data_IF_488991053310
#
_entry.id   IF_488991053310
#
_cell.length_a   1.000
_cell.length_b   1.000
_cell.length_c   1.000
_cell.angle_alpha   90.00
_cell.angle_beta   90.00
_cell.angle_gamma   90.00
#
_symmetry.space_group_name_H-M   'P 1'
#
loop_
_entity.id
_entity.type
_entity.pdbx_description
1 polymer ?
#
# COMPACT_ATOMS: atom_id res chain seq x y z
N UNK A 1 -27.60 -57.47 46.72
CA UNK A 1 -28.14 -57.84 45.64
C UNK A 1 -27.94 -57.00 44.57
N UNK A 2 -27.43 -56.82 43.51
CA UNK A 2 -26.96 -56.23 42.34
C UNK A 2 -27.20 -54.88 42.63
N UNK A 3 -26.37 -54.39 41.40
CA UNK A 3 -25.90 -54.03 40.70
C UNK A 3 -24.63 -53.14 40.26
N UNK A 4 -23.39 -53.94 39.98
CA UNK A 4 -22.31 -52.82 39.24
C UNK A 4 -22.76 -51.97 37.59
N UNK A 5 -21.91 -51.21 37.57
CA UNK A 5 -21.29 -50.87 36.29
C UNK A 5 -20.38 -49.33 36.74
N UNK A 6 -19.44 -49.81 36.44
CA UNK A 6 -17.96 -48.35 36.21
C UNK A 6 -18.66 -48.26 34.26
N UNK A 7 -18.70 -46.85 34.77
CA UNK A 7 -18.47 -45.92 33.51
C UNK A 7 -17.63 -44.54 33.94
N UNK A 8 -15.98 -45.29 33.79
CA UNK A 8 -15.07 -44.44 33.18
C UNK A 8 -15.27 -43.59 32.30
N UNK A 9 -15.49 -41.91 32.11
CA UNK A 9 -15.90 -41.18 30.93
C UNK A 9 -14.55 -39.93 31.35
N UNK A 10 -13.16 -40.82 31.87
CA UNK A 10 -12.07 -40.19 31.13
C UNK A 10 -11.49 -40.11 29.47
N UNK A 11 -12.08 -39.27 29.01
CA UNK A 11 -12.01 -38.73 27.73
C UNK A 11 -11.94 -37.70 26.65
N UNK A 12 -10.80 -37.37 26.55
CA UNK A 12 -10.46 -36.29 25.67
C UNK A 12 -11.06 -34.96 25.87
N UNK A 13 -10.61 -34.18 27.03
CA UNK A 13 -10.45 -32.81 26.24
C UNK A 13 -9.07 -32.24 26.01
N UNK A 14 -9.34 -33.07 24.61
CA UNK A 14 -7.91 -32.56 23.75
C UNK A 14 -8.72 -32.15 22.36
N UNK A 15 -9.61 -31.55 22.06
CA UNK A 15 -9.29 -30.62 20.77
C UNK A 15 -8.73 -29.45 21.30
N UNK A 16 -7.38 -29.02 20.47
CA UNK A 16 -6.99 -28.02 20.64
C UNK A 16 -7.71 -26.62 20.27
N UNK A 17 -7.70 -26.15 21.34
CA UNK A 17 -8.08 -24.60 20.52
C UNK A 17 -6.89 -23.78 20.25
N UNK A 18 -6.54 -24.60 18.91
CA UNK A 18 -5.57 -23.60 17.89
C UNK A 18 -5.96 -22.24 18.47
N UNK A 19 -6.05 -21.69 19.20
CA UNK A 19 -5.86 -20.01 18.86
C UNK A 19 -5.30 -19.46 17.52
N UNK A 20 -6.18 -18.96 16.94
CA UNK A 20 -5.59 -18.14 15.64
C UNK A 20 -5.49 -16.83 16.18
N UNK A 21 -3.92 -17.15 16.33
CA UNK A 21 -3.59 -15.85 17.21
C UNK A 21 -2.38 -15.58 15.99
N UNK A 22 -2.33 -14.73 15.38
CA UNK A 22 -1.30 -14.61 14.31
C UNK A 22 0.17 -14.62 14.93
N UNK A 23 0.83 -15.21 14.25
CA UNK A 23 2.22 -15.35 14.89
C UNK A 23 2.96 -13.88 14.96
N UNK A 24 3.92 -13.72 16.25
CA UNK A 24 4.05 -12.45 16.63
C UNK A 24 5.66 -11.97 15.49
N UNK A 25 6.09 -11.34 14.86
CA UNK A 25 6.76 -10.65 13.65
C UNK A 25 8.05 -10.45 14.83
N UNK A 26 9.03 -11.52 13.97
CA UNK A 26 10.31 -11.43 14.88
C UNK A 26 11.12 -9.83 14.48
N UNK A 27 12.03 -9.51 15.07
CA UNK A 27 13.22 -8.69 14.41
C UNK A 27 13.54 -8.58 13.11
N UNK A 28 14.02 -10.24 12.89
CA UNK A 28 14.35 -10.67 11.55
C UNK A 28 13.17 -10.23 10.61
N UNK A 29 11.67 -10.58 10.88
CA UNK A 29 10.52 -10.08 9.92
C UNK A 29 11.43 -8.82 9.55
N UNK A 30 10.59 -7.74 10.78
CA UNK A 30 10.71 -6.63 10.70
C UNK A 30 11.62 -6.11 9.94
N UNK A 31 13.05 -6.02 10.18
CA UNK A 31 14.01 -6.22 8.68
C UNK A 31 13.94 -6.32 7.67
N UNK A 32 13.48 -7.69 7.38
CA UNK A 32 13.29 -7.77 5.66
C UNK A 32 12.36 -7.04 4.94
N UNK A 33 10.97 -6.85 5.78
CA UNK A 33 9.81 -6.12 5.38
C UNK A 33 10.85 -4.56 5.09
N UNK A 34 10.90 -4.05 6.03
CA UNK A 34 11.85 -2.49 6.56
C UNK A 34 12.73 -2.59 4.83
N UNK A 35 13.94 -3.37 4.61
CA UNK A 35 14.81 -3.24 3.28
C UNK A 35 13.54 -4.16 2.32
N UNK A 36 13.09 -4.78 2.18
CA UNK A 36 11.76 -4.45 0.87
C UNK A 36 11.01 -3.73 0.45
N UNK A 37 10.53 -2.98 1.60
CA UNK A 37 9.65 -1.68 1.38
C UNK A 37 10.79 -0.66 0.87
N UNK A 38 11.83 -0.40 1.42
CA UNK A 38 12.96 0.60 1.55
C UNK A 38 13.39 0.24 -0.73
N UNK A 39 13.61 -0.88 -0.99
CA UNK A 39 14.02 -1.32 -2.52
C UNK A 39 12.64 -0.43 -3.27
N UNK A 40 11.44 -0.77 -2.90
CA UNK A 40 10.38 -0.91 -3.45
C UNK A 40 10.03 1.12 -3.73
N UNK A 41 10.79 1.66 -2.40
CA UNK A 41 10.68 3.39 -2.49
C UNK A 41 11.76 3.96 -3.53
N UNK A 42 12.76 3.28 -2.60
CA UNK A 42 13.92 3.68 -4.23
C UNK A 42 13.67 3.38 -5.54
N UNK A 43 13.16 2.18 -6.06
CA UNK A 43 12.46 1.82 -7.15
C UNK A 43 11.14 3.39 -7.45
N UNK A 44 10.46 3.63 -6.64
CA UNK A 44 9.48 4.53 -7.02
C UNK A 44 9.93 5.88 -7.29
N UNK A 45 11.33 6.79 -6.44
CA UNK A 45 11.91 7.37 -6.80
C UNK A 45 12.19 7.87 -8.03
N UNK A 46 12.75 6.36 -8.51
CA UNK A 46 13.51 6.53 -10.19
C UNK A 46 12.23 6.64 -11.08
N UNK A 47 11.07 6.02 -10.82
CA UNK A 47 9.93 6.13 -11.79
C UNK A 47 9.28 7.20 -11.79
N UNK A 48 9.35 8.26 -10.28
CA UNK A 48 8.61 9.81 -10.09
C UNK A 48 9.82 10.57 -11.20
N UNK A 49 11.09 10.62 -11.34
CA UNK A 49 11.82 11.52 -11.93
C UNK A 49 12.08 10.64 -13.70
N UNK A 50 11.52 9.46 -14.30
CA UNK A 50 11.54 8.92 -15.24
C UNK A 50 11.21 10.14 -16.56
N UNK A 51 11.70 10.29 -17.17
CA UNK A 51 11.58 11.27 -18.49
C UNK A 51 11.36 10.20 -19.60
N UNK A 52 10.67 9.22 -19.49
CA UNK A 52 10.52 8.38 -19.99
C UNK A 52 8.74 7.48 -20.13
N UNK A 53 8.68 8.05 -18.39
CA UNK A 53 7.30 7.67 -18.40
C UNK A 53 5.84 8.61 -19.60
N UNK A 54 5.89 9.51 -19.72
CA UNK A 54 5.63 10.35 -21.30
C UNK A 54 6.12 10.58 -22.21
N UNK A 55 5.40 11.56 -23.09
CA UNK A 55 6.14 11.38 -24.79
C UNK A 55 7.31 12.85 -24.53
N UNK A 56 6.59 13.98 -23.57
CA UNK A 56 7.12 15.26 -23.34
C UNK A 56 8.37 15.67 -22.25
N UNK A 57 9.16 14.25 -22.10
CA UNK A 57 10.17 14.62 -21.50
C UNK A 57 9.87 14.65 -19.96
N UNK A 58 8.86 15.70 -19.92
CA UNK A 58 8.43 16.18 -18.06
C UNK A 58 8.51 15.07 -17.25
N UNK A 59 8.58 15.31 -16.06
CA UNK A 59 8.92 14.59 -14.92
C UNK A 59 7.83 15.02 -14.19
N UNK A 60 7.36 13.81 -12.79
CA UNK A 60 6.33 14.22 -11.82
C UNK A 60 7.39 15.39 -10.93
N UNK A 61 8.88 15.41 -11.21
CA UNK A 61 9.52 16.20 -9.68
C UNK A 61 9.46 17.10 -10.34
N UNK A 62 9.47 18.15 -11.62
CA UNK A 62 9.65 19.11 -12.08
C UNK A 62 8.10 19.82 -11.50
N UNK A 63 6.80 19.37 -11.41
CA UNK A 63 5.76 19.60 -10.54
C UNK A 63 5.83 19.58 -8.95
N UNK A 64 6.11 18.61 -9.00
CA UNK A 64 6.23 17.82 -7.24
C UNK A 64 7.74 17.41 -7.05
N UNK A 65 8.70 18.60 -6.57
CA UNK A 65 9.65 18.46 -5.87
C UNK A 65 9.41 17.46 -4.70
N UNK A 66 10.46 16.60 -4.77
CA UNK A 66 10.59 15.40 -3.49
C UNK A 66 9.12 15.04 -2.97
N UNK A 67 8.23 14.63 -4.54
CA UNK A 67 6.62 14.03 -4.09
C UNK A 67 5.66 15.42 -3.23
N UNK A 68 6.26 16.75 -2.92
CA UNK A 68 5.94 17.39 -2.45
C UNK A 68 4.30 18.29 -3.12
N UNK A 69 3.30 18.36 -2.14
CA UNK A 69 2.26 18.46 -2.41
C UNK A 69 1.31 17.43 -3.58
N UNK A 70 1.46 16.12 -3.17
CA UNK A 70 0.74 15.19 -3.74
C UNK A 70 0.03 14.53 -2.74
N UNK A 71 0.13 14.73 -1.18
CA UNK A 71 -1.24 14.58 -0.41
C UNK A 71 -1.98 13.43 -0.52
N UNK A 72 -1.26 12.11 -0.74
CA UNK A 72 -1.45 10.88 -0.49
C UNK A 72 -2.65 10.67 0.71
N UNK A 73 -1.87 10.90 1.92
CA UNK A 73 -2.51 11.44 2.96
C UNK A 73 -4.59 11.45 3.43
N UNK A 74 -4.64 12.36 1.78
CA UNK A 74 -6.01 12.59 1.58
C UNK A 74 -7.35 11.59 0.92
N UNK A 75 -6.28 10.88 -0.06
CA UNK A 75 -7.09 10.03 -0.77
C UNK A 75 -7.19 8.84 0.00
N UNK A 76 -8.75 7.90 0.07
CA UNK A 76 -9.47 8.13 -1.21
C UNK A 76 -10.12 9.73 -1.36
N UNK A 77 -10.49 10.40 -2.35
CA UNK A 77 -10.96 11.64 -2.32
C UNK A 77 -12.03 11.67 -3.42
N UNK A 78 -12.50 12.72 -3.26
CA UNK A 78 -13.64 13.20 -4.73
C UNK A 78 -12.31 13.66 -5.51
N UNK A 79 -12.20 14.11 -6.32
CA UNK A 79 -11.29 14.36 -7.57
C UNK A 79 -11.81 15.06 -8.50
N UNK A 80 -11.91 16.90 -8.93
CA UNK A 80 -12.66 17.21 -9.73
C UNK A 80 -12.42 16.87 -11.30
N UNK A 81 -10.93 16.43 -11.35
CA UNK A 81 -10.56 16.08 -12.48
C UNK A 81 -10.80 14.54 -13.14
N UNK A 82 -11.31 13.84 -12.59
CA UNK A 82 -11.93 12.27 -12.52
C UNK A 82 -13.02 12.37 -12.48
N UNK A 83 -13.90 13.66 -11.57
CA UNK A 83 -15.55 13.70 -11.89
C UNK A 83 -15.70 12.77 -10.80
N UNK A 84 -15.37 12.15 -9.89
CA UNK A 84 -15.65 10.90 -8.95
C UNK A 84 -14.48 10.89 -7.20
N UNK A 85 -15.04 10.36 -6.63
CA UNK A 85 -14.46 9.41 -5.66
C UNK A 85 -13.16 8.52 -6.18
N UNK A 86 -11.85 9.05 -6.11
CA UNK A 86 -10.55 8.71 -7.15
C UNK A 86 -9.92 8.13 -5.57
N UNK A 87 -8.77 7.41 -6.18
CA UNK A 87 -7.58 6.60 -5.35
C UNK A 87 -6.48 7.44 -5.61
N UNK A 88 -5.43 7.43 -5.22
CA UNK A 88 -4.18 8.18 -5.21
C UNK A 88 -3.73 7.51 -6.96
N UNK A 89 -3.30 5.94 -7.20
CA UNK A 89 -3.40 5.35 -8.24
C UNK A 89 -4.02 6.05 -9.50
N UNK A 90 -5.56 6.33 -9.24
CA UNK A 90 -6.22 6.97 -10.62
C UNK A 90 -5.40 8.33 -10.36
N UNK A 91 -5.34 8.90 -9.76
CA UNK A 91 -4.72 10.41 -9.82
C UNK A 91 -3.38 10.73 -10.08
N UNK A 92 -2.65 9.60 -10.13
CA UNK A 92 -1.00 9.06 -10.99
C UNK A 92 -1.53 9.07 -12.56
N UNK A 93 -2.14 7.92 -12.86
CA UNK A 93 -2.59 7.64 -14.11
C UNK A 93 -2.81 8.96 -14.51
N UNK A 94 -3.82 10.02 -14.14
CA UNK A 94 -4.72 11.01 -14.85
C UNK A 94 -3.35 12.07 -14.78
N UNK A 95 -2.38 11.94 -14.11
CA UNK A 95 -0.71 12.95 -14.05
C UNK A 95 -0.18 12.00 -15.12
N UNK A 96 -0.07 11.19 -15.25
CA UNK A 96 0.59 10.53 -16.51
C UNK A 96 0.32 10.78 -17.70
N UNK A 97 -1.07 10.89 -17.84
CA UNK A 97 -2.10 10.94 -19.27
C UNK A 97 -2.32 12.15 -19.83
N UNK A 98 -2.12 13.00 -18.95
CA UNK A 98 -2.83 14.44 -18.91
C UNK A 98 -1.45 15.20 -19.16
N UNK A 99 -0.40 15.78 -18.24
CA UNK A 99 0.58 16.24 -18.11
C UNK A 99 1.62 16.03 -19.13
N UNK A 100 1.86 14.44 -18.57
CA UNK A 100 2.84 14.10 -19.16
C UNK A 100 3.07 13.18 -20.53
N UNK A 101 1.35 13.19 -21.13
CA UNK A 101 0.81 12.48 -22.48
C UNK A 101 1.54 10.93 -22.62
N UNK A 102 1.71 10.40 -21.16
CA UNK A 102 1.45 9.23 -22.06
C UNK A 102 0.75 8.03 -21.22
N UNK A 103 1.29 6.35 -21.83
CA UNK A 103 0.07 5.79 -21.37
C UNK A 103 -0.24 5.54 -19.86
N UNK A 104 -1.31 5.14 -19.76
CA UNK A 104 -2.03 4.60 -18.44
C UNK A 104 -1.13 3.60 -18.33
N UNK A 105 -0.99 3.06 -16.78
CA UNK A 105 -0.37 1.93 -16.61
C UNK A 105 -1.58 1.30 -15.70
N UNK A 106 -1.36 -0.02 -15.22
CA UNK A 106 -2.67 -0.64 -14.75
C UNK A 106 -2.37 -0.44 -13.16
N UNK A 107 -3.68 -0.35 -12.50
CA UNK A 107 -3.72 -0.40 -10.66
C UNK A 107 -2.38 -0.95 -10.43
N UNK A 108 -2.33 -2.00 -10.40
CA UNK A 108 -1.60 -3.16 -9.96
C UNK A 108 -0.41 -3.13 -10.47
N UNK A 109 0.22 -2.56 -11.54
CA UNK A 109 1.91 -2.07 -12.02
C UNK A 109 2.60 -2.13 -10.77
N UNK A 110 3.57 -2.89 -11.05
CA UNK A 110 4.58 -2.15 -9.86
C UNK A 110 5.30 -1.53 -9.96
N UNK A 111 5.28 -0.58 -10.91
CA UNK A 111 5.45 0.70 -10.89
C UNK A 111 4.69 1.94 -10.64
N UNK A 112 3.29 1.60 -10.45
CA UNK A 112 2.76 2.49 -9.75
C UNK A 112 2.80 2.24 -8.00
N UNK A 113 2.93 0.85 -7.79
CA UNK A 113 2.91 0.39 -6.16
C UNK A 113 4.06 1.20 -5.41
N UNK A 114 5.62 1.40 -6.84
CA UNK A 114 6.79 1.90 -6.20
C UNK A 114 6.46 3.18 -6.65
N UNK A 115 5.56 4.13 -7.24
CA UNK A 115 4.93 5.57 -6.98
C UNK A 115 4.78 5.59 -5.20
N UNK A 116 3.43 4.96 -5.35
CA UNK A 116 2.39 5.08 -3.65
C UNK A 116 3.54 5.48 -3.11
N UNK A 117 4.06 3.95 -3.13
CA UNK A 117 5.02 3.77 -1.89
C UNK A 117 6.05 4.86 -1.56
N UNK A 118 6.78 5.58 -2.72
CA UNK A 118 7.91 7.09 -2.56
C UNK A 118 7.19 8.12 -2.01
N UNK A 119 5.68 8.24 -3.32
CA UNK A 119 5.08 9.36 -2.64
C UNK A 119 4.45 9.61 -1.09
N UNK A 120 4.23 8.31 -0.39
CA UNK A 120 3.46 8.10 1.01
C UNK A 120 4.64 8.02 2.18
N UNK A 121 6.70 8.23 1.73
CA UNK A 121 7.24 7.88 2.13
C UNK A 121 7.52 9.41 2.87
N UNK A 122 7.97 9.85 1.11
CA UNK A 122 7.84 11.53 1.32
C UNK A 122 6.93 12.38 2.09
N UNK A 123 5.60 11.94 2.57
CA UNK A 123 4.99 11.84 3.36
C UNK A 123 4.45 11.56 4.73
N UNK A 124 5.50 11.12 5.01
CA UNK A 124 5.41 10.03 6.45
C UNK A 124 5.29 11.11 7.69
N UNK A 125 4.63 10.31 8.22
CA UNK A 125 4.16 11.46 9.92
C UNK A 125 3.18 12.60 9.57
N UNK A 126 2.71 12.67 8.50
CA UNK A 126 1.35 13.56 8.20
C UNK A 126 0.00 12.43 8.37
N UNK A 127 -0.88 13.58 9.51
CA UNK A 127 -2.03 12.05 10.16
C UNK A 127 -2.90 12.25 8.94
N UNK A 128 -3.57 10.61 8.01
CA UNK A 128 -4.25 10.41 7.24
C UNK A 128 -5.56 11.53 7.62
N UNK A 129 -5.95 11.73 6.39
CA UNK A 129 -7.44 12.73 6.32
C UNK A 129 -7.93 12.43 4.77
N UNK A 130 -8.66 11.26 4.85
CA UNK A 130 -9.32 10.89 3.74
C UNK A 130 -10.44 12.03 3.62
N UNK A 131 -10.73 12.12 1.69
CA UNK A 131 -12.08 12.99 1.58
C UNK A 131 -11.60 14.41 1.83
N UNK A 132 -10.77 14.48 2.42
CA UNK A 132 -10.47 15.98 2.15
C UNK A 132 -9.58 17.01 0.88
N UNK A 133 -10.12 18.19 0.58
CA UNK A 133 -9.53 18.32 -0.58
C UNK A 133 -8.03 19.57 -0.22
#
# INVERSE_FOLDING_TARGET
>A
MKTSIILILLGTLLGGTSTLMSDEFTQKDLKVWKTEYDSVVKEGRKVFTDNTLGTNTVTCNECHPNASNTHPETYPKFQKQLGKVATIAEMINWCIANPLEGKRMALDDARMTALISYITEERKGVKLAPGKH
#
